data_IF_953306276175
#
_entry.id   IF_953306276175
#
_cell.length_a   1.000
_cell.length_b   1.000
_cell.length_c   1.000
_cell.angle_alpha   90.00
_cell.angle_beta   90.00
_cell.angle_gamma   90.00
#
_symmetry.space_group_name_H-M   'P 1'
#
loop_
_entity.id
_entity.type
_entity.pdbx_description
1 polymer ?
#
# COMPACT_ATOMS: atom_id res chain seq x y z
N UNK A 1 31.62 -18.55 -26.18
CA UNK A 1 31.10 -17.75 -25.48
C UNK A 1 30.53 -17.72 -24.47
N UNK A 2 31.72 -16.53 -23.73
CA UNK A 2 31.76 -16.59 -22.14
C UNK A 2 30.87 -16.13 -21.34
N UNK A 3 30.14 -16.32 -20.73
CA UNK A 3 28.84 -16.21 -19.28
C UNK A 3 29.42 -15.68 -18.63
N UNK A 4 29.23 -13.79 -19.14
CA UNK A 4 29.47 -12.55 -17.77
C UNK A 4 29.04 -13.05 -17.00
N UNK A 5 29.94 -13.04 -15.26
CA UNK A 5 29.11 -13.51 -14.05
C UNK A 5 28.23 -12.03 -13.46
N UNK A 6 27.06 -12.18 -13.53
CA UNK A 6 26.45 -11.10 -13.20
C UNK A 6 26.52 -10.57 -11.14
N UNK A 7 27.36 -10.03 -11.33
CA UNK A 7 27.47 -9.23 -10.15
C UNK A 7 26.20 -8.84 -9.22
N UNK A 8 26.06 -9.75 -8.61
CA UNK A 8 24.73 -8.99 -7.36
C UNK A 8 25.57 -8.41 -6.29
N UNK A 9 25.11 -6.87 -6.71
CA UNK A 9 25.60 -5.62 -5.82
C UNK A 9 24.46 -6.08 -4.12
N UNK A 10 25.61 -6.43 -3.27
CA UNK A 10 25.54 -6.58 -2.08
C UNK A 10 25.26 -5.48 -0.99
N UNK A 11 23.37 -5.02 -1.39
CA UNK A 11 23.39 -3.76 -0.54
C UNK A 11 23.61 -3.99 0.86
N UNK A 12 24.20 -3.08 1.24
CA UNK A 12 24.45 -3.14 2.62
C UNK A 12 23.31 -3.24 4.07
N UNK A 13 22.94 -4.14 4.80
CA UNK A 13 21.67 -3.96 5.82
C UNK A 13 21.48 -2.76 6.29
N UNK A 14 22.33 -2.23 6.41
CA UNK A 14 21.90 -0.32 7.29
C UNK A 14 21.52 0.09 6.53
N UNK A 15 22.12 0.32 4.89
CA UNK A 15 21.22 0.93 3.68
C UNK A 15 20.03 0.63 3.61
N UNK A 16 19.51 -0.49 3.67
CA UNK A 16 18.10 -1.47 3.20
C UNK A 16 17.36 -1.08 4.59
N UNK A 17 18.02 -1.07 6.11
CA UNK A 17 17.35 -0.11 6.46
C UNK A 17 16.72 0.89 6.98
N UNK A 18 17.98 2.19 6.48
CA UNK A 18 17.96 3.49 6.65
C UNK A 18 16.91 4.02 5.19
N UNK A 19 16.93 2.97 3.88
CA UNK A 19 15.67 3.54 3.30
C UNK A 19 14.47 3.23 3.32
N UNK A 20 14.40 1.79 4.04
CA UNK A 20 12.92 1.85 4.26
C UNK A 20 12.21 2.78 5.77
N UNK A 21 13.34 2.83 6.48
CA UNK A 21 12.79 4.10 7.60
C UNK A 21 12.63 5.54 7.14
N UNK A 22 13.33 5.72 5.69
CA UNK A 22 12.93 6.67 5.10
C UNK A 22 12.03 7.12 4.81
N UNK A 23 11.44 6.12 3.73
CA UNK A 23 10.06 5.63 3.65
C UNK A 23 8.98 5.71 4.10
N UNK A 24 9.24 4.84 5.46
CA UNK A 24 7.93 4.91 6.23
C UNK A 24 7.79 6.17 6.60
N UNK A 25 9.03 6.80 7.03
CA UNK A 25 8.75 8.98 7.50
C UNK A 25 8.24 9.59 6.84
N UNK A 26 8.20 8.90 5.53
CA UNK A 26 7.63 10.10 4.20
C UNK A 26 6.44 9.15 4.16
N UNK A 27 5.91 8.65 4.55
CA UNK A 27 4.89 8.14 4.06
C UNK A 27 3.86 8.40 5.08
N UNK A 28 3.95 8.39 6.34
CA UNK A 28 3.45 8.61 7.46
C UNK A 28 3.44 10.43 7.33
N UNK A 29 4.19 11.50 6.69
CA UNK A 29 4.66 12.61 6.40
C UNK A 29 2.93 12.90 5.72
N UNK A 30 3.05 12.50 4.95
CA UNK A 30 1.66 12.04 3.45
C UNK A 30 0.32 11.93 4.25
N UNK A 31 0.33 10.89 5.51
CA UNK A 31 -0.79 10.72 5.74
C UNK A 31 -1.20 11.58 6.51
N UNK A 32 -0.26 12.40 7.23
CA UNK A 32 -0.57 14.03 8.32
C UNK A 32 -0.76 15.09 6.67
N UNK A 33 -0.07 14.99 6.17
CA UNK A 33 -0.55 16.11 5.13
C UNK A 33 -1.73 16.41 4.59
N UNK A 34 -2.41 14.66 4.04
CA UNK A 34 -3.65 14.13 3.11
C UNK A 34 -4.53 14.06 4.37
N UNK A 35 -4.26 14.24 5.53
CA UNK A 35 -5.70 14.36 6.60
C UNK A 35 -5.88 15.51 6.73
N UNK A 36 -4.97 16.42 6.94
CA UNK A 36 -5.29 17.85 6.77
C UNK A 36 -6.05 18.50 5.61
N UNK A 37 -5.70 18.12 4.69
CA UNK A 37 -6.13 18.18 3.17
C UNK A 37 -7.62 18.02 3.25
N UNK A 38 -7.87 16.73 3.66
CA UNK A 38 -9.17 15.80 3.62
C UNK A 38 -10.23 16.78 4.84
N UNK A 39 -9.47 16.85 5.72
CA UNK A 39 -10.43 17.79 6.24
C UNK A 39 -10.96 18.99 6.17
N UNK A 40 -10.45 19.73 5.45
CA UNK A 40 -10.15 21.23 5.34
C UNK A 40 -10.82 21.19 3.81
N UNK A 41 -10.75 20.59 2.72
CA UNK A 41 -11.13 21.14 1.30
C UNK A 41 -12.08 19.34 0.68
N UNK A 42 -12.24 18.62 1.72
CA UNK A 42 -12.82 16.99 1.69
C UNK A 42 -12.30 16.22 0.94
N UNK A 43 -13.01 15.17 0.94
CA UNK A 43 -11.99 13.97 0.50
C UNK A 43 -11.56 13.87 -0.89
N UNK A 44 -12.56 13.66 -2.11
CA UNK A 44 -12.51 13.83 -3.20
C UNK A 44 -11.69 15.42 -4.11
N UNK A 45 -11.93 16.29 -3.09
CA UNK A 45 -11.31 17.67 -3.60
C UNK A 45 -9.39 17.35 -3.67
N UNK A 46 -9.23 17.06 -1.99
CA UNK A 46 -7.91 16.20 -2.11
C UNK A 46 -7.06 15.31 -2.78
N UNK A 47 -8.08 13.89 -3.19
CA UNK A 47 -7.53 13.09 -3.84
C UNK A 47 -7.35 13.98 -5.54
N UNK A 48 -8.62 14.44 -5.65
CA UNK A 48 -8.06 15.03 -7.58
C UNK A 48 -6.72 15.68 -7.32
N UNK A 49 -6.37 16.52 -6.28
CA UNK A 49 -5.14 17.57 -6.15
C UNK A 49 -4.19 16.72 -6.44
N UNK A 50 -3.76 15.55 -5.31
CA UNK A 50 -3.35 14.77 -5.61
C UNK A 50 -2.50 13.79 -6.53
N UNK A 51 -3.86 13.36 -7.51
CA UNK A 51 -3.59 12.62 -8.51
C UNK A 51 -3.20 13.48 -9.60
N UNK A 52 -3.55 14.56 -9.98
CA UNK A 52 -3.30 15.66 -11.19
C UNK A 52 -2.09 15.93 -10.86
N UNK A 53 -1.38 16.10 -10.15
CA UNK A 53 0.28 15.93 -9.24
C UNK A 53 1.00 14.96 -9.66
N UNK A 54 0.11 13.49 -9.40
CA UNK A 54 0.89 12.44 -9.58
C UNK A 54 1.31 12.07 -10.90
N UNK A 55 0.05 13.08 -11.37
CA UNK A 55 0.03 12.71 -13.20
C UNK A 55 0.73 13.40 -14.09
N UNK A 56 1.25 14.59 -13.42
CA UNK A 56 1.84 15.41 -13.80
C UNK A 56 3.68 15.48 -13.57
N UNK A 57 3.79 14.22 -12.45
CA UNK A 57 5.09 14.30 -12.13
C UNK A 57 5.56 12.83 -13.20
N UNK A 58 4.77 11.99 -13.15
CA UNK A 58 4.55 11.11 -13.84
C UNK A 58 4.66 11.01 -15.26
N UNK A 59 3.84 12.45 -16.30
CA UNK A 59 4.15 12.63 -17.42
C UNK A 59 5.52 13.27 -17.14
N UNK A 60 6.23 14.30 -16.81
CA UNK A 60 7.88 15.00 -16.86
C UNK A 60 8.67 13.86 -16.92
N UNK A 61 8.30 12.90 -15.76
CA UNK A 61 9.43 11.26 -15.97
C UNK A 61 9.60 10.90 -17.19
N UNK A 62 8.12 10.41 -17.83
CA UNK A 62 8.24 9.85 -19.18
C UNK A 62 8.56 10.56 -20.07
N UNK A 63 8.78 11.87 -20.00
CA UNK A 63 9.28 12.40 -21.33
C UNK A 63 10.50 12.29 -20.93
N UNK A 64 10.98 12.66 -19.76
CA UNK A 64 12.46 12.33 -19.54
C UNK A 64 13.34 11.05 -19.62
N UNK A 65 12.93 9.95 -19.63
CA UNK A 65 12.62 8.74 -19.86
C UNK A 65 12.72 8.51 -21.07
N UNK A 66 13.71 8.13 -22.00
CA UNK A 66 13.10 7.26 -23.39
C UNK A 66 12.23 6.50 -23.71
N UNK A 67 11.03 6.12 -23.14
CA UNK A 67 10.13 5.25 -23.04
C UNK A 67 9.20 5.01 -24.48
N UNK A 68 9.47 4.58 -25.03
CA UNK A 68 8.38 4.68 -26.34
C UNK A 68 6.91 4.58 -25.94
N UNK A 69 5.73 4.53 -27.01
CA UNK A 69 4.91 4.78 -27.05
C UNK A 69 3.93 3.35 -25.63
N UNK A 70 3.68 3.58 -24.90
CA UNK A 70 2.95 2.21 -24.03
C UNK A 70 2.02 1.88 -25.18
N UNK A 71 1.69 -0.21 -25.21
CA UNK A 71 1.16 -0.71 -25.97
C UNK A 71 -0.18 -0.44 -25.41
N UNK A 72 -1.05 -0.33 -26.36
CA UNK A 72 -3.02 -0.63 -25.50
C UNK A 72 -3.15 -1.88 -24.83
N UNK A 73 -2.35 -2.71 -24.50
CA UNK A 73 -2.53 -3.94 -23.32
C UNK A 73 -1.72 -2.91 -22.06
N UNK A 74 -0.65 -2.42 -22.34
CA UNK A 74 -0.17 -2.04 -21.60
C UNK A 74 -0.57 -0.73 -20.83
N UNK A 75 -1.64 -0.08 -22.01
CA UNK A 75 -2.42 1.33 -21.24
C UNK A 75 -3.42 0.93 -20.29
N UNK A 76 -3.93 -0.48 -21.37
CA UNK A 76 -5.04 -1.11 -19.67
C UNK A 76 -4.60 -1.55 -18.77
N UNK A 77 -4.00 -2.08 -18.51
CA UNK A 77 -3.23 -2.27 -17.20
C UNK A 77 -3.16 -1.46 -16.51
N UNK A 78 -2.35 -0.21 -16.83
CA UNK A 78 -2.42 0.67 -15.87
C UNK A 78 -3.40 1.41 -15.70
N UNK A 79 -4.45 1.51 -16.50
CA UNK A 79 -5.67 2.02 -15.97
C UNK A 79 -6.67 1.24 -14.69
N UNK A 80 -6.46 -0.42 -15.25
CA UNK A 80 -7.24 -1.25 -13.99
C UNK A 80 -6.22 -1.07 -13.03
N UNK A 81 -5.04 -0.49 -12.98
CA UNK A 81 -3.82 -0.68 -11.83
C UNK A 81 -4.10 0.69 -11.23
N UNK A 82 -4.20 1.84 -11.93
CA UNK A 82 -4.99 3.13 -11.61
C UNK A 82 -6.13 3.07 -10.80
N UNK A 83 -7.25 2.65 -11.52
CA UNK A 83 -8.49 2.19 -10.64
C UNK A 83 -9.09 1.85 -9.44
N UNK A 84 -8.23 0.84 -8.95
CA UNK A 84 -7.71 -0.10 -8.43
C UNK A 84 -7.40 1.14 -6.94
N UNK A 85 -6.05 1.34 -7.08
CA UNK A 85 -5.26 2.10 -6.06
C UNK A 85 -6.62 4.04 -6.15
N UNK A 86 -7.36 4.38 -6.95
CA UNK A 86 -7.59 5.34 -6.81
C UNK A 86 -9.51 4.67 -5.58
N UNK A 87 -9.61 3.73 -5.84
CA UNK A 87 -10.49 3.14 -5.15
C UNK A 87 -10.40 2.64 -3.59
N UNK A 88 -8.66 2.26 -3.56
CA UNK A 88 -8.41 1.68 -2.63
C UNK A 88 -7.73 3.39 -1.70
N UNK A 89 -7.41 4.38 -2.34
CA UNK A 89 -7.36 5.85 -1.39
C UNK A 89 -8.39 6.39 -1.21
N UNK A 90 -9.57 6.42 -2.12
CA UNK A 90 -10.93 7.11 -1.89
C UNK A 90 -11.40 6.27 -0.68
N UNK A 91 -11.41 5.10 -0.54
CA UNK A 91 -11.66 4.45 1.08
C UNK A 91 -10.92 4.63 2.09
N UNK A 92 -9.63 4.88 2.43
CA UNK A 92 -8.65 4.84 2.93
C UNK A 92 -9.28 6.28 3.72
N UNK A 93 -8.64 7.41 2.70
CA UNK A 93 -9.08 8.65 3.31
C UNK A 93 -10.67 9.44 3.85
N UNK A 94 -11.26 8.17 3.17
CA UNK A 94 -12.83 8.50 3.70
C UNK A 94 -12.57 8.67 5.11
N UNK A 95 -12.34 7.21 5.30
CA UNK A 95 -11.99 6.75 6.86
C UNK A 95 -11.28 7.19 7.58
N UNK A 96 -9.72 7.85 7.24
CA UNK A 96 -8.99 8.42 7.66
C UNK A 96 -9.61 10.20 8.31
N UNK A 97 -10.36 10.70 7.16
CA UNK A 97 -11.39 11.92 8.00
C UNK A 97 -12.27 11.24 9.26
N UNK A 98 -12.56 10.10 9.90
CA UNK A 98 -13.41 9.86 10.82
C UNK A 98 -13.11 9.05 11.85
N UNK A 99 -11.71 8.18 11.76
CA UNK A 99 -10.92 8.01 12.84
C UNK A 99 -10.07 8.20 13.25
N UNK A 100 -9.29 7.96 14.24
CA UNK A 100 -8.07 8.40 14.43
C UNK A 100 -6.94 8.02 14.07
N UNK A 101 -6.04 9.04 13.38
CA UNK A 101 -4.83 8.27 12.21
C UNK A 101 -4.13 7.14 13.03
N UNK A 102 -4.19 6.80 13.91
CA UNK A 102 -2.99 5.41 14.26
C UNK A 102 -4.40 4.60 14.63
N UNK A 103 -5.45 4.66 14.63
CA UNK A 103 -6.28 3.58 14.49
C UNK A 103 -6.74 3.11 12.74
N UNK A 104 -6.69 4.28 12.01
CA UNK A 104 -6.39 3.82 10.42
C UNK A 104 -4.84 2.78 10.18
N UNK A 105 -3.98 4.01 10.69
CA UNK A 105 -2.99 2.78 10.25
C UNK A 105 -3.01 1.24 10.78
N UNK A 106 -3.72 1.35 11.97
CA UNK A 106 -3.68 -0.46 12.86
C UNK A 106 -4.35 -0.79 12.26
N UNK A 107 -5.19 -0.34 11.57
CA UNK A 107 -6.61 -1.68 10.81
C UNK A 107 -5.79 -1.97 9.32
N UNK A 108 -5.03 -1.04 8.92
CA UNK A 108 -4.17 -1.58 7.85
C UNK A 108 -3.38 -2.59 7.80
N UNK A 109 -2.70 -2.92 8.84
CA UNK A 109 -1.94 -3.91 9.33
C UNK A 109 -2.78 -5.23 9.02
N UNK A 110 -4.09 -5.33 9.07
CA UNK A 110 -4.99 -6.79 8.28
C UNK A 110 -4.64 -7.06 7.34
N UNK A 111 -4.65 -5.93 6.45
CA UNK A 111 -4.04 -6.32 4.37
C UNK A 111 -2.53 -7.41 4.76
N UNK A 112 -1.64 -7.43 5.35
CA UNK A 112 -0.62 -8.84 4.96
C UNK A 112 -0.90 -9.86 5.54
N UNK A 113 -1.92 -10.24 6.58
CA UNK A 113 -2.81 -11.52 6.62
C UNK A 113 -3.97 -11.74 5.62
N UNK A 114 -4.63 -10.77 5.71
CA UNK A 114 -5.22 -11.01 4.24
C UNK A 114 -4.82 -11.52 2.78
N UNK A 115 -3.34 -10.77 2.53
CA UNK A 115 -2.53 -11.20 1.70
C UNK A 115 -1.97 -12.48 1.45
N UNK A 116 -2.00 -12.72 2.48
CA UNK A 116 -0.99 -14.52 3.23
C UNK A 116 -2.17 -15.05 2.79
N UNK A 117 -3.14 -15.46 3.27
CA UNK A 117 -4.74 -16.11 2.79
C UNK A 117 -5.28 -16.36 1.47
N UNK A 118 -5.34 -14.98 0.80
CA UNK A 118 -5.38 -15.02 -0.48
C UNK A 118 -3.80 -15.42 -1.31
N UNK A 119 -2.77 -15.21 -1.10
CA UNK A 119 -1.72 -16.00 -1.42
C UNK A 119 -1.93 -17.80 -1.66
N UNK A 120 -2.17 -18.06 -0.59
CA UNK A 120 -2.61 -19.50 -0.10
C UNK A 120 -3.64 -19.98 -1.18
N UNK A 121 -4.76 -19.54 -1.32
CA UNK A 121 -5.56 -20.17 -1.72
C UNK A 121 -5.31 -19.63 -3.43
N UNK A 122 -4.64 -18.65 -4.24
CA UNK A 122 -4.79 -17.87 -5.50
C UNK A 122 -3.26 -18.65 -6.32
N UNK A 123 -1.96 -18.91 -5.35
CA UNK A 123 -0.73 -19.05 -5.28
C UNK A 123 -0.36 -21.24 -5.18
N UNK A 124 -1.82 -21.60 -4.67
CA UNK A 124 -0.98 -22.91 -4.02
C UNK A 124 0.03 -22.69 -2.99
N UNK A 125 0.83 -21.60 -2.60
CA UNK A 125 1.66 -21.95 -1.51
C UNK A 125 1.90 -22.08 -0.03
N UNK A 126 2.55 -23.15 0.28
CA UNK A 126 2.45 -23.34 1.78
C UNK A 126 2.92 -21.98 2.55
N UNK A 127 1.96 -21.56 3.33
CA UNK A 127 3.06 -20.47 4.11
C UNK A 127 3.80 -21.09 5.05
N UNK A 128 5.12 -21.20 5.53
CA UNK A 128 6.40 -21.74 6.03
C UNK A 128 5.91 -20.64 7.51
N UNK A 129 6.21 -21.63 8.65
CA UNK A 129 6.10 -21.33 9.77
C UNK A 129 6.53 -19.55 9.99
N UNK A 130 7.37 -18.99 9.71
CA UNK A 130 7.98 -17.99 10.00
C UNK A 130 7.24 -16.92 9.95
N UNK A 131 6.87 -16.74 8.47
CA UNK A 131 6.34 -15.78 7.62
C UNK A 131 4.08 -15.95 8.85
N UNK A 132 4.10 -17.14 9.16
CA UNK A 132 2.85 -16.97 10.18
C UNK A 132 3.12 -16.23 11.30
N UNK A 133 3.96 -16.47 11.87
CA UNK A 133 4.39 -15.74 13.29
C UNK A 133 4.70 -14.64 13.15
N UNK A 134 5.31 -13.96 11.85
CA UNK A 134 5.63 -12.43 11.86
C UNK A 134 3.98 -11.79 11.80
N UNK A 135 3.43 -12.55 10.97
CA UNK A 135 1.78 -12.22 10.28
C UNK A 135 1.39 -11.57 11.71
N UNK A 136 1.44 -12.46 12.84
CA UNK A 136 0.85 -13.18 14.09
C UNK A 136 1.45 -11.44 15.30
N UNK A 137 2.54 -11.69 14.86
CA UNK A 137 3.46 -10.76 15.37
C UNK A 137 3.17 -9.14 14.99
N UNK A 138 3.09 -9.13 13.75
CA UNK A 138 2.22 -8.04 13.34
C UNK A 138 1.14 -7.24 13.89
N UNK A 139 0.55 -8.81 14.16
CA UNK A 139 -1.40 -8.33 14.79
C UNK A 139 -1.02 -7.95 16.08
N UNK A 140 -0.60 -8.56 16.57
CA UNK A 140 -0.08 -8.25 18.02
C UNK A 140 0.44 -6.75 18.32
N UNK A 141 1.18 -6.19 17.52
CA UNK A 141 1.56 -4.81 17.57
C UNK A 141 0.35 -3.42 17.09
N UNK A 142 -0.58 -4.40 16.36
CA UNK A 142 -2.40 -3.64 16.15
C UNK A 142 -3.03 -3.31 17.33
N UNK A 143 -3.06 -4.83 18.01
CA UNK A 143 -3.48 -4.55 19.27
C UNK A 143 -2.98 -3.84 20.61
N UNK A 144 -2.01 -3.79 20.75
CA UNK A 144 -0.91 -2.91 21.53
C UNK A 144 -1.36 -1.10 21.41
N UNK A 145 -1.33 -0.75 19.84
CA UNK A 145 -1.87 0.56 19.59
C UNK A 145 -3.08 0.69 19.53
N UNK A 146 -3.96 -0.34 19.61
CA UNK A 146 -5.43 0.15 19.53
C UNK A 146 -5.71 -0.19 21.16
N UNK A 147 -5.26 -0.22 22.20
CA UNK A 147 -5.25 -0.22 23.56
C UNK A 147 -4.94 1.00 23.81
N UNK A 148 -3.71 1.16 23.70
CA UNK A 148 -3.16 2.46 23.63
C UNK A 148 -4.09 3.81 23.40
N UNK A 149 -5.05 3.21 22.27
CA UNK A 149 -5.46 5.10 22.01
C UNK A 149 -6.89 5.36 23.16
N UNK A 150 -7.14 4.64 23.87
CA UNK A 150 -8.04 4.80 25.23
C UNK A 150 -9.79 4.22 24.47
N UNK A 151 -10.44 3.85 24.90
CA UNK A 151 -11.47 3.18 24.97
C UNK A 151 -12.31 4.64 24.70
N UNK A 152 -12.80 5.26 23.56
CA UNK A 152 -13.78 5.91 22.79
C UNK A 152 -15.05 4.64 22.33
N UNK A 153 -15.71 5.30 22.81
CA UNK A 153 -17.14 4.14 22.58
C UNK A 153 -17.29 5.13 20.77
N UNK A 154 -17.14 3.92 19.54
CA UNK A 154 -17.41 4.93 18.10
C UNK A 154 -19.09 4.94 18.04
N UNK A 155 -18.69 6.62 17.83
CA UNK A 155 -19.52 7.04 17.05
C UNK A 155 -20.10 6.38 15.73
N UNK A 156 -21.39 6.43 15.39
CA UNK A 156 -21.67 6.02 13.75
C UNK A 156 -20.68 6.51 13.33
N UNK A 157 -20.52 7.48 13.08
CA UNK A 157 -19.33 8.05 11.75
C UNK A 157 -18.21 7.24 12.08
N UNK A 158 -17.08 6.79 12.91
CA UNK A 158 -16.38 5.80 13.62
C UNK A 158 -16.59 4.47 12.89
N UNK A 159 -17.65 3.87 13.18
CA UNK A 159 -17.97 3.10 12.64
C UNK A 159 -17.80 2.94 11.12
N UNK A 160 -18.81 3.34 10.45
CA UNK A 160 -18.55 3.71 8.94
C UNK A 160 -16.99 4.25 8.37
N UNK A 161 -16.33 5.05 8.92
CA UNK A 161 -14.63 4.76 8.61
C UNK A 161 -14.07 3.52 8.93
N UNK A 162 -14.09 3.24 9.56
CA UNK A 162 -13.47 1.60 10.37
C UNK A 162 -14.01 0.46 9.17
N UNK A 163 -15.26 0.73 8.97
CA UNK A 163 -15.48 -0.11 7.23
C UNK A 163 -14.62 0.22 6.05
N UNK A 164 -14.92 1.50 5.90
CA UNK A 164 -14.51 1.46 4.54
C UNK A 164 -12.42 1.54 4.83
N UNK A 165 -11.81 1.43 6.14
CA UNK A 165 -10.50 1.17 5.90
C UNK A 165 -10.09 -0.04 5.59
N UNK A 166 -10.99 -0.83 6.68
CA UNK A 166 -10.78 -2.47 6.46
C UNK A 166 -11.30 -3.11 4.86
N UNK A 167 -12.27 -2.05 4.08
CA UNK A 167 -12.40 -2.01 2.61
C UNK A 167 -11.31 -2.03 2.22
N UNK A 168 -10.37 -0.47 2.05
CA UNK A 168 -9.56 -0.77 1.88
C UNK A 168 -7.69 -1.34 1.71
N UNK A 169 -7.71 -2.09 3.08
CA UNK A 169 -6.76 -3.37 3.66
C UNK A 169 -7.11 -4.29 2.42
N UNK A 170 -8.83 -4.89 2.35
CA UNK A 170 -8.99 -5.65 1.69
C UNK A 170 -8.69 -5.46 0.42
N UNK A 171 -8.50 -4.52 -0.49
CA UNK A 171 -8.12 -4.21 -1.48
C UNK A 171 -6.34 -3.65 -1.88
N UNK A 172 -5.47 -3.61 -0.68
CA UNK A 172 -4.42 -3.42 -0.31
C UNK A 172 -3.70 -4.91 -0.44
N UNK A 173 -4.52 -5.62 0.23
CA UNK A 173 -4.66 -7.08 -0.03
C UNK A 173 -4.12 -7.33 -1.17
N UNK A 174 -5.16 -7.34 -1.83
CA UNK A 174 -5.12 -7.95 -3.19
C UNK A 174 -4.02 -7.68 -3.86
N UNK A 175 -3.81 -6.09 -3.81
CA UNK A 175 -2.67 -5.18 -4.68
C UNK A 175 -1.38 -6.10 -4.52
N UNK A 176 -1.01 -6.28 -3.10
CA UNK A 176 0.26 -6.89 -2.60
C UNK A 176 0.60 -8.46 -3.38
N UNK A 177 -0.99 -9.50 -3.51
CA UNK A 177 -1.05 -11.03 -4.19
C UNK A 177 -0.87 -10.29 -5.79
N UNK A 178 -1.31 -9.40 -6.25
CA UNK A 178 -0.94 -8.98 -8.30
C UNK A 178 0.50 -8.90 -7.51
N UNK A 179 0.87 -8.10 -7.20
CA UNK A 179 2.22 -7.34 -7.33
C UNK A 179 3.56 -8.90 -7.27
N UNK A 180 2.95 -9.33 -6.38
CA UNK A 180 3.52 -11.18 -5.90
C UNK A 180 3.97 -11.53 -7.16
N UNK A 181 2.68 -12.25 -7.70
CA UNK A 181 2.35 -12.83 -9.12
C UNK A 181 3.48 -12.13 -10.37
N UNK A 182 3.16 -10.83 -10.48
CA UNK A 182 4.01 -10.10 -11.48
C UNK A 182 5.36 -10.43 -11.17
N UNK A 183 5.95 -10.23 -9.79
CA UNK A 183 7.53 -10.69 -9.63
C UNK A 183 7.64 -12.29 -9.75
N UNK A 184 6.69 -13.25 -9.88
CA UNK A 184 7.34 -14.46 -9.95
C UNK A 184 7.02 -15.01 -11.24
N UNK A 185 6.23 -13.69 -12.15
CA UNK A 185 5.89 -14.18 -13.63
C UNK A 185 7.25 -13.38 -14.52
N UNK A 186 7.83 -12.33 -14.12
CA UNK A 186 9.39 -11.69 -14.65
C UNK A 186 10.19 -12.08 -14.57
N UNK A 187 10.66 -13.56 -13.08
CA UNK A 187 12.04 -13.99 -13.38
C UNK A 187 11.76 -14.61 -14.60
N UNK A 188 13.47 -14.37 -14.77
CA UNK A 188 14.14 -15.05 -16.14
C UNK A 188 14.10 -16.57 -16.00
N UNK A 189 13.21 -16.94 -16.71
CA UNK A 189 13.86 -18.56 -16.97
C UNK A 189 15.17 -18.68 -17.53
#
# INVERSE_FOLDING_TARGET
MRSSPVTRRVVSPALAFAIAALGIGLFSMMDAVMKSLVLAIGVYNALLWRQMISVGLGAVAWRLGKSGRPSGRALKLHLARGLVTTAMAVLFFWGLARVPMAQAISLTYIAPILALLLAVVTLGERVGWKTFVASIAALGGVLVVMIGQGREVPGPETFHGTLAILGSAVLYAVNLVIARLQSQAARPG
#
